data_IF_712929295134
#
_entry.id   IF_712929295134
#
_cell.length_a   1.000
_cell.length_b   1.000
_cell.length_c   1.000
_cell.angle_alpha   90.00
_cell.angle_beta   90.00
_cell.angle_gamma   90.00
#
_symmetry.space_group_name_H-M   'P 1'
#
loop_
_entity.id
_entity.type
_entity.pdbx_description
1 polymer ?
#
# COMPACT_ATOMS: atom_id res chain seq x y z
N UNK A 1 -17.07 -10.73 3.37
CA UNK A 1 -17.51 -10.11 2.42
C UNK A 1 -17.82 -8.37 2.87
N UNK A 2 -18.77 -8.80 3.82
CA UNK A 2 -19.39 -7.30 3.93
C UNK A 2 -18.30 -6.14 4.70
N UNK A 3 -17.24 -6.52 5.20
CA UNK A 3 -15.90 -5.79 5.38
C UNK A 3 -15.16 -5.35 3.92
N UNK A 4 -15.36 -6.03 3.03
CA UNK A 4 -15.12 -5.35 1.60
C UNK A 4 -15.72 -4.00 1.15
N UNK A 5 -17.27 -4.93 1.35
CA UNK A 5 -18.70 -3.79 0.75
C UNK A 5 -18.57 -2.82 1.77
N UNK A 6 -18.48 -2.89 2.85
CA UNK A 6 -18.63 -1.79 3.61
C UNK A 6 -19.48 -0.22 3.48
N UNK A 7 -21.26 -0.75 3.91
CA UNK A 7 -21.76 -0.13 3.04
C UNK A 7 -22.26 0.53 1.99
N UNK A 8 -21.90 -0.45 1.00
CA UNK A 8 -22.15 -0.79 0.01
C UNK A 8 -22.52 -2.26 -0.53
N UNK A 9 -24.21 -2.37 0.09
CA UNK A 9 -24.89 -3.50 0.07
C UNK A 9 -24.94 -3.93 -0.67
N UNK A 10 -25.32 -3.63 -2.06
CA UNK A 10 -25.59 -3.52 -3.91
C UNK A 10 -24.54 -3.90 -4.18
N UNK A 11 -23.07 -4.20 -4.17
CA UNK A 11 -22.14 -4.39 -4.83
C UNK A 11 -21.88 -5.57 -5.35
N UNK A 12 -22.02 -5.76 -6.53
CA UNK A 12 -22.38 -7.02 -7.61
C UNK A 12 -21.38 -8.02 -7.20
N UNK A 13 -21.47 -9.39 -7.19
CA UNK A 13 -20.57 -10.31 -6.25
C UNK A 13 -19.29 -10.35 -7.27
N UNK A 14 -19.37 -10.26 -8.49
CA UNK A 14 -18.29 -9.36 -9.60
C UNK A 14 -17.34 -8.86 -8.94
N UNK A 15 -17.68 -7.44 -9.16
CA UNK A 15 -17.01 -6.71 -8.30
C UNK A 15 -16.01 -7.18 -7.15
N UNK A 16 -16.68 -7.74 -5.87
CA UNK A 16 -16.31 -8.07 -4.84
C UNK A 16 -15.24 -9.41 -4.81
N UNK A 17 -15.44 -9.95 -5.69
CA UNK A 17 -14.28 -11.07 -6.38
C UNK A 17 -13.48 -10.87 -6.69
N UNK A 18 -13.30 -9.80 -7.71
CA UNK A 18 -12.45 -8.93 -8.58
C UNK A 18 -11.66 -8.60 -7.60
N UNK A 19 -12.08 -7.49 -6.64
CA UNK A 19 -11.55 -6.75 -5.68
C UNK A 19 -10.60 -7.74 -4.79
N UNK A 20 -11.47 -8.70 -3.93
CA UNK A 20 -10.15 -9.81 -3.33
C UNK A 20 -9.23 -10.52 -3.79
N UNK A 21 -9.34 -11.11 -5.42
CA UNK A 21 -8.16 -11.70 -6.05
C UNK A 21 -7.08 -10.63 -6.22
N UNK A 22 -7.56 -9.35 -6.51
CA UNK A 22 -6.06 -8.17 -6.63
C UNK A 22 -5.52 -7.73 -5.79
N UNK A 23 -6.48 -7.82 -4.53
CA UNK A 23 -5.61 -7.46 -2.91
C UNK A 23 -5.28 -8.34 -2.67
N UNK A 24 -5.80 -9.97 -2.62
CA UNK A 24 -4.75 -11.31 -1.98
C UNK A 24 -5.92 -11.59 -0.86
N UNK A 25 -6.89 -11.47 -0.95
CA UNK A 25 -7.69 -11.84 0.12
C UNK A 25 -8.23 -13.23 -0.30
N UNK A 26 -8.23 -13.43 -1.22
CA UNK A 26 -8.67 -15.65 -1.83
C UNK A 26 -7.36 -16.06 -1.24
N UNK A 27 -6.24 -15.06 -1.71
CA UNK A 27 -5.31 -16.31 -0.76
C UNK A 27 -4.91 -17.06 0.44
N UNK A 28 -5.44 -15.92 1.25
CA UNK A 28 -6.04 -16.86 2.21
C UNK A 28 -7.25 -17.17 3.15
N UNK A 29 -8.17 -16.87 2.14
CA UNK A 29 -9.63 -17.82 2.16
C UNK A 29 -9.21 -18.81 1.50
N UNK A 30 -8.36 -19.35 0.69
CA UNK A 30 -8.29 -20.70 -0.08
C UNK A 30 -8.83 -21.90 0.62
N UNK A 31 -8.37 -21.99 1.86
CA UNK A 31 -8.90 -23.49 2.92
C UNK A 31 -9.82 -23.17 3.72
N UNK A 32 -10.68 -21.79 3.51
CA UNK A 32 -11.72 -21.53 4.10
C UNK A 32 -12.95 -21.83 3.36
N UNK A 33 -14.18 -23.06 3.74
CA UNK A 33 -15.39 -23.59 3.65
C UNK A 33 -16.13 -22.21 3.41
N UNK A 34 -15.86 -21.29 4.05
CA UNK A 34 -16.66 -19.92 4.25
C UNK A 34 -16.40 -19.49 3.32
N UNK A 35 -15.52 -19.02 2.74
CA UNK A 35 -14.76 -18.43 1.45
C UNK A 35 -15.10 -16.79 2.13
N UNK A 36 -15.57 -15.99 1.37
CA UNK A 36 -16.05 -14.37 1.73
C UNK A 36 -17.18 -14.36 2.91
N UNK A 37 -17.40 -15.75 3.41
CA UNK A 37 -18.25 -15.08 4.62
C UNK A 37 -17.69 -15.94 5.80
N UNK A 38 -16.17 -16.02 5.65
CA UNK A 38 -15.04 -16.50 6.77
C UNK A 38 -15.59 -14.84 7.77
N UNK A 39 -15.85 -15.24 9.24
CA UNK A 39 -15.92 -14.47 10.40
C UNK A 39 -14.18 -13.97 10.82
N UNK A 40 -14.21 -12.69 10.51
CA UNK A 40 -13.08 -12.03 10.93
C UNK A 40 -12.50 -11.82 12.39
N UNK A 41 -13.63 -12.19 13.01
CA UNK A 41 -13.82 -11.40 14.69
C UNK A 41 -13.77 -10.36 15.47
N UNK A 42 -13.93 -9.65 16.23
CA UNK A 42 -14.12 -8.54 16.62
C UNK A 42 -13.34 -7.52 16.40
N UNK A 43 -13.18 -6.09 15.83
CA UNK A 43 -12.26 -5.67 14.92
C UNK A 43 -11.08 -6.37 14.11
N UNK A 44 -11.53 -7.50 13.09
CA UNK A 44 -10.59 -8.46 12.65
C UNK A 44 -9.62 -9.10 13.76
N UNK A 45 -9.40 -9.42 14.87
CA UNK A 45 -8.44 -10.11 15.93
C UNK A 45 -8.20 -11.48 15.23
N UNK A 46 -8.95 -11.71 14.50
CA UNK A 46 -8.82 -13.38 13.61
C UNK A 46 -7.80 -13.24 12.75
N UNK A 47 -7.32 -12.48 11.92
CA UNK A 47 -6.77 -11.76 11.19
C UNK A 47 -5.35 -10.91 11.60
N UNK A 48 -4.33 -11.73 10.68
CA UNK A 48 -2.74 -11.17 10.78
C UNK A 48 -3.11 -9.64 10.35
N UNK A 49 -1.73 -8.88 10.80
CA UNK A 49 -1.59 -7.32 10.20
C UNK A 49 -1.78 -7.71 8.50
N UNK A 50 -1.23 -7.91 7.83
CA UNK A 50 -1.05 -8.20 6.52
C UNK A 50 -2.69 -8.71 5.64
N UNK A 51 -3.12 -9.75 6.68
CA UNK A 51 -4.64 -9.95 6.24
C UNK A 51 -5.55 -8.87 6.48
N UNK A 52 -5.26 -7.93 7.47
CA UNK A 52 -6.27 -6.76 7.38
C UNK A 52 -6.05 -5.77 6.51
N UNK A 53 -4.71 -5.56 5.87
CA UNK A 53 -4.58 -4.75 4.92
C UNK A 53 -4.79 -4.97 3.67
N UNK A 54 -4.90 -6.65 3.32
CA UNK A 54 -5.41 -7.27 2.30
C UNK A 54 -6.87 -6.73 1.99
N UNK A 55 -7.60 -6.58 3.07
CA UNK A 55 -9.22 -6.42 2.99
C UNK A 55 -9.04 -4.86 3.16
N UNK A 56 -8.50 -3.87 3.38
CA UNK A 56 -8.63 -2.82 3.29
C UNK A 56 -8.34 -2.42 2.05
N UNK A 57 -6.68 -3.06 0.96
CA UNK A 57 -7.23 -2.75 -0.83
C UNK A 57 -7.97 -3.20 -1.28
N UNK A 58 -8.61 -4.38 -0.93
CA UNK A 58 -10.11 -4.51 -1.57
C UNK A 58 -10.96 -3.59 -1.33
N UNK A 59 -11.54 -3.23 -0.39
CA UNK A 59 -12.27 -2.04 -0.32
C UNK A 59 -12.46 -0.95 -1.51
N UNK A 60 -11.28 -0.80 -0.94
CA UNK A 60 -10.81 0.67 -2.19
C UNK A 60 -10.17 0.09 -3.75
N UNK A 61 -10.28 -1.08 -3.93
CA UNK A 61 -10.84 -1.43 -5.03
C UNK A 61 -12.20 -1.72 -6.00
N UNK A 62 -12.96 -1.56 -5.17
CA UNK A 62 -14.02 -2.40 -4.85
C UNK A 62 -15.05 -1.72 -6.42
N UNK A 63 -14.59 -0.75 -6.67
CA UNK A 63 -15.19 0.43 -7.84
C UNK A 63 -14.31 0.33 -8.64
N UNK A 64 -13.37 -0.05 -8.69
CA UNK A 64 -12.25 0.08 -10.17
C UNK A 64 -11.57 1.94 -9.43
N UNK A 65 -11.49 2.78 -8.64
CA UNK A 65 -10.79 3.91 -8.81
C UNK A 65 -9.99 4.56 -9.89
N UNK A 66 -10.18 5.50 -10.69
CA UNK A 66 -9.14 5.86 -11.05
C UNK A 66 -8.32 6.06 -10.67
N UNK A 67 -8.17 6.74 -8.99
CA UNK A 67 -6.94 7.13 -8.37
C UNK A 67 -6.96 6.76 -6.84
N UNK A 68 -6.02 5.87 -6.54
CA UNK A 68 -5.88 5.19 -5.69
C UNK A 68 -4.98 5.86 -4.32
N UNK A 69 -5.36 5.90 -2.84
CA UNK A 69 -4.46 6.75 -2.27
C UNK A 69 -4.31 5.58 -1.01
N UNK A 70 -3.01 5.50 -0.53
CA UNK A 70 -2.60 3.97 -0.07
C UNK A 70 -1.10 5.19 1.13
N UNK A 71 -2.07 4.65 2.17
CA UNK A 71 -1.32 5.46 3.78
C UNK A 71 -0.61 4.09 4.02
N UNK A 72 0.88 4.34 4.29
CA UNK A 72 1.66 3.58 4.90
C UNK A 72 1.02 1.91 4.92
N UNK A 73 0.79 1.32 3.81
CA UNK A 73 0.33 -0.21 2.90
C UNK A 73 1.12 -0.78 4.06
N UNK A 74 2.07 -0.79 4.14
CA UNK A 74 3.07 -1.97 4.29
C UNK A 74 3.38 -1.85 6.49
N UNK A 75 2.98 -0.75 7.02
CA UNK A 75 3.70 -0.61 8.17
C UNK A 75 3.32 -1.72 9.41
N UNK A 76 2.60 -2.41 9.38
CA UNK A 76 2.45 -3.68 10.26
C UNK A 76 3.06 -4.98 9.69
N UNK A 77 3.41 -5.21 8.33
CA UNK A 77 4.09 -6.38 7.98
C UNK A 77 5.78 -6.64 8.19
N UNK A 78 5.60 -7.97 8.46
CA UNK A 78 7.25 -8.36 7.94
C UNK A 78 7.76 -8.58 6.56
N UNK A 79 8.90 -8.09 6.43
CA UNK A 79 9.43 -8.76 5.06
C UNK A 79 9.13 -9.34 3.91
N UNK A 80 8.73 -10.09 4.02
CA UNK A 80 8.09 -11.55 3.40
C UNK A 80 6.99 -10.89 2.67
N UNK A 81 5.69 -10.41 3.41
CA UNK A 81 4.50 -9.88 3.47
C UNK A 81 4.69 -8.71 2.34
N UNK A 82 5.50 -7.71 3.13
CA UNK A 82 5.53 -6.39 2.30
C UNK A 82 5.92 -6.28 0.94
N UNK A 83 6.96 -7.73 0.52
CA UNK A 83 7.66 -7.83 -0.78
C UNK A 83 5.97 -8.87 -1.54
N UNK A 84 5.36 -9.25 -0.93
CA UNK A 84 3.86 -9.95 -1.64
C UNK A 84 3.21 -8.85 -1.71
N UNK A 85 2.89 -7.59 -1.30
CA UNK A 85 2.31 -7.13 -1.49
C UNK A 85 2.75 -5.81 -2.06
N UNK A 86 3.86 -5.38 -2.22
CA UNK A 86 4.79 -4.58 -3.22
C UNK A 86 4.64 -5.19 -4.42
N UNK A 87 4.67 -6.30 -4.71
CA UNK A 87 4.56 -7.08 -6.16
C UNK A 87 3.21 -6.92 -6.44
N UNK A 88 1.66 -6.99 -5.68
CA UNK A 88 0.82 -6.93 -5.99
C UNK A 88 0.46 -5.61 -6.43
N UNK A 89 1.00 -4.47 -5.46
CA UNK A 89 0.21 -3.09 -6.26
C UNK A 89 1.34 -2.46 -7.01
N UNK A 90 2.13 -3.37 -7.82
CA UNK A 90 2.87 -2.90 -9.04
C UNK A 90 1.57 -3.18 -10.26
N UNK A 91 0.94 -4.37 -10.42
CA UNK A 91 -0.50 -4.62 -11.13
C UNK A 91 -1.57 -3.42 -10.76
N UNK A 92 -1.53 -3.58 -9.50
CA UNK A 92 -2.52 -2.63 -8.91
C UNK A 92 -2.56 -1.18 -9.53
N UNK A 93 -1.41 -0.77 -9.76
CA UNK A 93 -1.08 1.03 -9.81
C UNK A 93 -0.73 0.96 -11.45
N UNK A 94 -0.47 -0.09 -12.64
CA UNK A 94 -0.62 -0.23 -13.34
C UNK A 94 -1.81 0.92 -13.84
N UNK A 95 -1.81 2.46 -14.83
CA UNK A 95 -2.75 3.21 -15.11
C UNK A 95 -3.53 3.60 -14.44
N UNK A 96 -3.22 3.90 -13.02
CA UNK A 96 -4.18 4.49 -12.41
C UNK A 96 -3.04 5.64 -11.64
N UNK A 97 -3.43 6.75 -11.27
CA UNK A 97 -3.64 7.70 -10.50
C UNK A 97 -2.78 6.81 -8.90
N UNK A 98 -2.07 7.05 -8.58
CA UNK A 98 -1.45 6.58 -7.76
C UNK A 98 -1.04 7.59 -6.34
N UNK A 99 -1.40 8.11 -4.98
CA UNK A 99 -0.92 8.35 -4.29
C UNK A 99 -0.45 7.32 -3.22
N UNK A 100 1.06 7.42 -2.78
CA UNK A 100 1.44 6.86 -2.11
C UNK A 100 2.03 7.42 -0.48
N UNK A 101 1.79 6.96 -0.06
CA UNK A 101 2.40 7.80 1.78
C UNK A 101 3.31 7.01 2.44
N UNK A 102 4.49 6.92 2.28
CA UNK A 102 5.69 6.13 3.15
C UNK A 102 6.70 6.17 3.59
N UNK A 103 7.59 5.42 4.60
CA UNK A 103 8.48 6.42 4.66
C UNK A 103 9.56 5.06 4.68
N UNK A 104 9.49 4.13 3.55
CA UNK A 104 9.68 2.70 3.36
C UNK A 104 10.01 2.84 1.82
N UNK A 105 11.78 2.61 1.90
CA UNK A 105 12.57 3.07 -0.10
C UNK A 105 11.88 1.75 -0.68
N UNK A 106 11.50 0.44 0.05
CA UNK A 106 11.29 -0.39 -0.88
C UNK A 106 9.63 -0.16 -1.92
N UNK A 107 8.73 0.82 -1.16
CA UNK A 107 8.19 0.88 -2.34
C UNK A 107 8.16 1.96 -2.74
N UNK A 108 9.37 2.72 -3.37
CA UNK A 108 9.35 3.74 -3.94
C UNK A 108 9.52 3.26 -5.54
N UNK A 109 9.95 2.15 -5.69
CA UNK A 109 9.75 1.07 -6.72
C UNK A 109 8.22 1.45 -7.32
N UNK A 110 7.20 1.88 -6.85
CA UNK A 110 5.31 1.98 -7.18
C UNK A 110 5.40 3.28 -7.69
N UNK A 111 6.29 4.15 -7.87
CA UNK A 111 5.98 5.64 -8.00
C UNK A 111 7.32 6.23 -8.84
N UNK A 112 6.58 7.42 -9.77
CA UNK A 112 7.32 7.82 -11.17
C UNK A 112 8.03 8.87 -10.48
N UNK A 113 7.10 9.66 -9.64
CA UNK A 113 7.61 11.22 -8.41
C UNK A 113 7.48 11.14 -7.43
N UNK A 114 8.64 11.95 -6.34
CA UNK A 114 8.30 12.00 -4.66
C UNK A 114 7.90 13.39 -4.67
N UNK A 115 7.57 13.45 -3.57
CA UNK A 115 7.31 14.46 -2.61
C UNK A 115 7.63 14.44 -1.73
N UNK A 116 8.81 14.96 -0.85
CA UNK A 116 9.22 15.28 0.39
C UNK A 116 9.13 16.38 1.42
N UNK A 117 8.44 15.80 2.23
CA UNK A 117 7.51 16.47 3.36
C UNK A 117 8.59 16.37 4.69
N UNK A 118 9.06 17.11 5.36
CA UNK A 118 9.68 17.54 6.51
C UNK A 118 9.56 18.36 7.43
N UNK A 119 8.73 18.35 8.59
CA UNK A 119 8.24 19.18 9.64
C UNK A 119 7.10 20.38 9.11
N UNK A 120 5.95 19.63 8.08
CA UNK A 120 4.95 20.26 7.78
C UNK A 120 5.27 20.97 5.99
N UNK A 121 6.72 21.13 5.71
CA UNK A 121 7.07 21.73 4.77
C UNK A 121 8.10 20.79 3.62
N UNK A 122 7.28 21.83 2.47
CA UNK A 122 8.08 21.29 0.88
C UNK A 122 9.34 20.49 0.80
N UNK A 123 10.18 20.03 0.73
CA UNK A 123 11.61 20.00 0.82
C UNK A 123 11.98 19.54 -0.49
N UNK A 124 11.16 19.22 -1.30
CA UNK A 124 11.73 18.68 -3.00
C UNK A 124 10.68 18.10 -3.62
N UNK A 125 10.02 18.26 -4.63
CA UNK A 125 9.64 17.75 -5.46
C UNK A 125 9.80 17.10 -6.72
N UNK A 126 9.59 16.26 -7.18
CA UNK A 126 10.12 16.08 -8.99
C UNK A 126 10.13 14.67 -9.24
N UNK A 127 10.70 14.07 -10.51
CA UNK A 127 10.93 12.68 -10.79
C UNK A 127 11.58 11.99 -9.74
N UNK A 128 11.43 10.72 -9.70
CA UNK A 128 11.83 10.01 -8.32
C UNK A 128 13.28 10.31 -8.48
N UNK A 129 14.19 9.80 -9.24
CA UNK A 129 15.43 9.56 -8.88
C UNK A 129 16.49 10.91 -9.01
N UNK A 130 15.44 12.21 -9.50
CA UNK A 130 16.02 13.48 -9.26
C UNK A 130 16.21 13.73 -8.14
N UNK A 131 15.07 13.41 -7.21
CA UNK A 131 15.15 13.26 -5.57
C UNK A 131 15.86 12.49 -4.84
N UNK A 132 16.03 11.68 -4.95
CA UNK A 132 16.77 10.67 -4.42
C UNK A 132 18.59 11.20 -4.81
N UNK A 133 18.75 11.25 -5.63
CA UNK A 133 20.07 11.82 -5.74
C UNK A 133 20.00 13.24 -5.01
N UNK A 134 19.56 14.30 -5.10
CA UNK A 134 19.31 15.06 -4.84
C UNK A 134 19.58 14.88 -2.83
N UNK A 135 18.85 13.88 -1.87
CA UNK A 135 19.20 13.58 -0.88
C UNK A 135 20.27 12.99 -0.63
N UNK A 136 20.82 12.15 -1.26
CA UNK A 136 21.87 11.36 -1.66
C UNK A 136 23.16 12.56 -1.39
N UNK A 137 23.33 13.92 -1.91
CA UNK A 137 24.09 14.37 -2.25
C UNK A 137 24.10 15.11 -1.15
N UNK A 138 23.42 15.73 -0.25
CA UNK A 138 22.68 16.62 0.99
C UNK A 138 23.51 15.70 2.60
N UNK A 139 23.25 14.31 2.22
CA UNK A 139 23.69 13.72 3.35
C UNK A 139 25.41 13.39 2.99
N UNK A 140 25.96 13.84 1.93
CA UNK A 140 27.49 13.34 2.10
C UNK A 140 28.01 14.53 2.21
N UNK A 141 27.17 15.63 1.76
CA UNK A 141 27.85 16.89 2.13
C UNK A 141 28.15 17.55 3.38
N UNK A 142 26.80 16.64 4.42
CA UNK A 142 27.00 17.14 6.03
C UNK A 142 27.71 16.06 6.53
N UNK A 143 28.20 15.09 6.33
CA UNK A 143 29.37 14.13 6.72
C UNK A 143 30.74 14.96 6.91
N UNK A 144 30.76 15.55 5.54
CA UNK A 144 32.26 16.46 5.08
C UNK A 144 32.39 16.97 6.07
N UNK A 145 31.63 18.23 6.92
CA UNK A 145 31.60 18.94 7.41
C UNK A 145 31.97 18.57 8.59
N UNK A 146 31.68 17.34 9.35
CA UNK A 146 31.69 16.75 10.97
C UNK A 146 32.68 15.80 10.86
N UNK A 147 33.90 16.18 10.01
CA UNK A 147 34.88 15.39 10.36
C UNK A 147 36.35 16.40 10.45
N UNK A 148 35.89 17.57 10.12
CA UNK A 148 37.31 18.80 10.62
C UNK A 148 37.07 19.08 11.91
N UNK A 149 37.52 18.57 13.11
CA UNK A 149 37.40 19.14 14.61
C UNK A 149 38.41 17.89 15.01
#
# INVERSE_FOLDING_TARGET
RENITMGHETAPDSAVLRAAELSGVMEFLRDSEAGLDTQVGERGEALSGGQRQAIAIARALLYDPPILILDEPTASMDPASENRLRKRLESITEGRTTILITHKGAMLTLVDKLILIDRGKLVAYGPKDDVIAKLQARQYGSQAENTDV
#
